data_IF_131135129241
#
_entry.id   IF_131135129241
#
_cell.length_a   1.000
_cell.length_b   1.000
_cell.length_c   1.000
_cell.angle_alpha   90.00
_cell.angle_beta   90.00
_cell.angle_gamma   90.00
#
_symmetry.space_group_name_H-M   'P 1'
#
loop_
_entity.id
_entity.type
_entity.pdbx_description
1 polymer ?
#
# COMPACT_ATOMS: atom_id res chain seq x y z
N UNK A 1 6.57 -38.69 35.38
CA UNK A 1 6.09 -38.92 34.45
C UNK A 1 4.80 -38.19 35.03
N UNK A 2 4.41 -36.60 34.74
CA UNK A 2 2.70 -35.98 35.68
C UNK A 2 2.61 -36.04 34.59
N UNK A 3 1.07 -35.83 34.79
CA UNK A 3 0.42 -36.09 33.42
C UNK A 3 -0.37 -34.49 32.91
N UNK A 4 -0.25 -34.43 31.31
CA UNK A 4 -0.57 -33.32 31.13
C UNK A 4 -1.85 -33.02 30.61
N UNK A 5 -2.40 -32.64 31.78
CA UNK A 5 -3.82 -31.85 31.64
C UNK A 5 -3.84 -31.04 32.80
N UNK A 6 -3.46 -30.03 32.89
CA UNK A 6 -3.84 -28.79 33.32
C UNK A 6 -3.28 -27.61 32.77
N UNK A 7 -3.52 -27.33 31.38
CA UNK A 7 -3.41 -25.67 30.84
C UNK A 7 -4.57 -25.11 31.14
N UNK A 8 -5.26 -24.68 31.71
CA UNK A 8 -6.60 -24.17 31.84
C UNK A 8 -6.90 -23.58 30.36
N UNK A 9 -8.07 -23.76 29.83
CA UNK A 9 -8.70 -23.31 28.69
C UNK A 9 -8.41 -21.53 29.23
N UNK A 10 -7.72 -20.88 28.37
CA UNK A 10 -7.73 -19.75 28.59
C UNK A 10 -9.14 -19.02 28.24
N UNK A 11 -9.20 -18.78 29.27
CA UNK A 11 -10.64 -18.24 30.14
C UNK A 11 -10.74 -16.66 29.05
N UNK A 12 -11.08 -16.43 28.06
CA UNK A 12 -10.65 -15.00 26.88
C UNK A 12 -11.95 -14.37 27.61
N UNK A 13 -10.98 -12.94 29.07
CA UNK A 13 -11.70 -12.37 29.60
C UNK A 13 -12.42 -11.83 28.51
N UNK A 14 -13.34 -11.04 28.92
CA UNK A 14 -14.10 -9.78 28.52
C UNK A 14 -13.45 -8.85 27.45
N UNK A 15 -12.41 -8.28 28.21
CA UNK A 15 -12.01 -7.52 27.93
C UNK A 15 -10.80 -7.72 26.68
N UNK A 16 -10.43 -9.36 26.29
CA UNK A 16 -9.27 -9.47 25.56
C UNK A 16 -10.28 -9.39 24.26
N UNK A 17 -11.56 -10.77 24.78
CA UNK A 17 -12.39 -10.49 23.43
C UNK A 17 -13.02 -8.96 22.68
N UNK A 18 -12.94 -8.05 23.37
CA UNK A 18 -13.55 -6.50 23.10
C UNK A 18 -12.10 -6.18 22.06
N UNK A 19 -11.06 -6.20 22.32
CA UNK A 19 -9.71 -5.86 21.83
C UNK A 19 -9.65 -6.51 20.77
N UNK A 20 -9.36 -8.08 20.50
CA UNK A 20 -9.39 -8.46 19.37
C UNK A 20 -10.52 -8.14 18.10
N UNK A 21 -11.49 -8.04 18.94
CA UNK A 21 -13.23 -7.58 17.69
C UNK A 21 -12.51 -6.28 17.12
N UNK A 22 -12.40 -5.14 18.24
CA UNK A 22 -12.10 -3.80 17.51
C UNK A 22 -10.72 -4.21 16.69
N UNK A 23 -9.82 -4.63 16.93
CA UNK A 23 -8.58 -4.68 15.48
C UNK A 23 -9.20 -5.20 14.21
N UNK A 24 -9.97 -6.44 14.63
CA UNK A 24 -10.66 -7.38 13.35
C UNK A 24 -11.21 -6.55 12.60
N UNK A 25 -12.50 -5.43 12.94
CA UNK A 25 -13.10 -4.49 12.16
C UNK A 25 -12.73 -3.34 12.26
N UNK A 26 -11.13 -2.88 12.37
CA UNK A 26 -10.59 -1.87 11.73
C UNK A 26 -9.64 -2.42 10.58
N UNK A 27 -8.93 -3.49 10.65
CA UNK A 27 -8.21 -3.97 9.72
C UNK A 27 -8.70 -4.93 8.57
N UNK A 28 -10.03 -5.33 8.74
CA UNK A 28 -10.56 -5.87 7.45
C UNK A 28 -11.82 -4.96 6.70
N UNK A 29 -11.34 -4.97 5.36
CA UNK A 29 -12.02 -3.95 4.48
C UNK A 29 -13.56 -3.77 5.13
N UNK A 30 -14.29 -3.22 4.53
CA UNK A 30 -15.80 -3.19 4.54
C UNK A 30 -16.37 -3.72 3.55
N UNK A 31 -17.40 -4.63 3.81
CA UNK A 31 -17.76 -5.57 2.49
C UNK A 31 -18.26 -4.21 1.45
N UNK A 32 -18.44 -4.40 0.30
CA UNK A 32 -19.12 -3.24 -0.38
C UNK A 32 -18.35 -2.13 -0.97
N UNK A 33 -16.88 -2.25 -0.09
CA UNK A 33 -16.09 -0.74 -0.36
C UNK A 33 -14.68 -0.99 -1.80
N UNK A 34 -15.38 -1.73 -2.15
CA UNK A 34 -14.98 -2.50 -4.07
C UNK A 34 -15.08 -1.57 -4.87
N UNK A 35 -14.06 -1.14 -5.25
CA UNK A 35 -13.59 -0.14 -5.99
C UNK A 35 -14.59 -0.13 -7.56
N UNK A 36 -16.01 0.35 -8.27
CA UNK A 36 -15.80 -0.14 -9.54
C UNK A 36 -15.12 1.09 -10.57
N UNK A 37 -14.63 -0.15 -11.36
CA UNK A 37 -13.64 0.27 -12.28
C UNK A 37 -13.51 -0.55 -13.73
N UNK A 38 -13.91 0.07 -14.60
CA UNK A 38 -14.18 0.07 -16.34
C UNK A 38 -13.47 -1.16 -16.82
N UNK A 39 -13.97 -2.40 -17.01
CA UNK A 39 -12.77 -3.69 -17.14
C UNK A 39 -12.22 -3.96 -16.35
N UNK A 40 -12.01 -3.76 -15.28
CA UNK A 40 -11.52 -4.40 -14.24
C UNK A 40 -12.16 -4.79 -13.21
N UNK A 41 -12.07 -5.95 -12.70
CA UNK A 41 -12.63 -6.58 -11.43
C UNK A 41 -11.42 -7.23 -10.60
N UNK A 42 -12.49 -6.52 -9.46
CA UNK A 42 -10.88 -6.56 -7.93
C UNK A 42 -11.79 -7.47 -6.88
N UNK A 43 -11.33 -8.49 -5.85
CA UNK A 43 -11.36 -8.46 -5.24
C UNK A 43 -10.40 -9.31 -4.39
N UNK A 44 -10.29 -9.43 -2.49
CA UNK A 44 -9.49 -9.57 -1.38
C UNK A 44 -9.89 -9.98 -0.49
N UNK A 45 -9.13 -11.18 0.43
CA UNK A 45 -9.63 -11.62 1.29
C UNK A 45 -8.28 -11.81 2.32
N UNK A 46 -8.39 -12.02 3.69
CA UNK A 46 -7.48 -12.19 4.55
C UNK A 46 -7.74 -13.49 5.47
N UNK A 47 -7.39 -14.24 6.47
CA UNK A 47 -7.45 -15.42 6.66
C UNK A 47 -6.41 -14.94 8.20
N UNK A 48 -6.54 -14.61 9.32
CA UNK A 48 -5.76 -14.40 10.43
C UNK A 48 -5.10 -16.24 10.79
N UNK A 49 -4.02 -15.78 11.06
CA UNK A 49 -3.25 -17.44 11.69
C UNK A 49 -3.80 -17.45 13.28
N UNK A 50 -3.95 -16.39 13.83
CA UNK A 50 -4.64 -16.57 14.95
C UNK A 50 -6.24 -15.98 15.58
N UNK A 51 -6.65 -14.95 16.25
CA UNK A 51 -7.72 -14.71 16.36
C UNK A 51 -8.07 -13.14 15.89
N UNK A 52 -7.03 -12.55 15.28
CA UNK A 52 -6.23 -11.02 15.04
C UNK A 52 -4.89 -11.50 14.14
N UNK A 53 -4.63 -10.77 13.34
CA UNK A 53 -3.30 -10.95 12.53
C UNK A 53 -2.69 -9.23 12.58
N UNK A 54 -1.38 -9.70 12.18
CA UNK A 54 -0.67 -8.66 11.44
C UNK A 54 -0.58 -7.98 9.88
N UNK A 55 -1.31 -8.60 9.29
CA UNK A 55 -2.12 -8.29 7.82
C UNK A 55 -3.08 -7.49 7.47
N UNK A 56 -3.06 -6.50 6.95
CA UNK A 56 -4.16 -5.72 6.34
C UNK A 56 -4.24 -5.74 4.76
N UNK A 57 -5.19 -5.48 4.12
CA UNK A 57 -5.37 -5.07 2.78
C UNK A 57 -6.81 -3.97 3.08
N UNK A 58 -6.36 -3.21 1.78
CA UNK A 58 -7.70 -2.24 1.67
C UNK A 58 -7.57 -2.24 0.66
N UNK A 59 -8.97 -2.10 -0.04
CA UNK A 59 -9.56 -1.13 -1.06
C UNK A 59 -9.62 0.36 -1.22
N UNK A 60 -8.99 1.31 -1.88
CA UNK A 60 -9.20 2.54 -1.47
C UNK A 60 -10.11 3.58 -2.92
N UNK A 61 -11.03 3.52 -2.71
CA UNK A 61 -12.12 4.11 -3.80
C UNK A 61 -11.88 5.89 -3.35
N UNK A 62 -10.93 6.65 -3.86
CA UNK A 62 -10.92 8.08 -3.69
C UNK A 62 -11.69 8.52 -3.49
N UNK A 63 -12.49 8.99 -3.99
CA UNK A 63 -14.00 9.51 -3.90
C UNK A 63 -14.93 9.75 -2.79
N UNK A 64 -14.97 7.98 -2.44
CA UNK A 64 -15.38 8.18 -1.32
C UNK A 64 -14.40 8.22 -0.02
N UNK A 65 -13.67 7.89 0.08
CA UNK A 65 -12.71 7.91 1.17
C UNK A 65 -12.09 9.09 1.73
N UNK A 66 -11.70 10.65 0.52
CA UNK A 66 -11.22 11.29 0.36
C UNK A 66 -11.73 12.88 0.23
N UNK A 67 -13.30 12.19 -0.56
CA UNK A 67 -14.10 13.76 -0.54
C UNK A 67 -13.48 14.24 -1.57
N UNK A 68 -13.09 13.86 -2.73
CA UNK A 68 -12.21 14.44 -4.01
C UNK A 68 -12.98 15.68 -4.85
N UNK A 69 -14.16 15.74 -4.80
CA UNK A 69 -14.80 16.79 -4.98
C UNK A 69 -14.57 18.09 -4.26
N UNK A 70 -14.95 18.08 -2.85
CA UNK A 70 -14.70 18.84 -2.09
C UNK A 70 -12.71 19.69 -1.79
N UNK A 71 -12.08 18.79 -2.65
CA UNK A 71 -11.15 19.18 -2.81
C UNK A 71 -10.85 19.52 -3.93
N UNK A 72 -11.00 19.43 -5.54
CA UNK A 72 -11.27 19.89 -6.42
C UNK A 72 -12.07 21.02 -6.48
N UNK A 73 -12.81 21.30 -5.62
CA UNK A 73 -13.18 22.72 -5.42
C UNK A 73 -12.72 24.03 -4.61
N UNK A 74 -12.08 23.26 -3.60
CA UNK A 74 -10.79 24.15 -2.82
C UNK A 74 -9.67 24.28 -3.53
N UNK A 75 -9.26 23.47 -4.54
CA UNK A 75 -8.11 23.88 -5.67
C UNK A 75 -8.80 25.29 -6.68
N UNK A 76 -9.76 24.94 -6.69
CA UNK A 76 -10.42 26.11 -8.26
C UNK A 76 -10.58 27.45 -7.37
N UNK A 77 -10.95 26.94 -6.23
CA UNK A 77 -11.21 28.16 -5.62
C UNK A 77 -9.71 29.21 -5.45
N UNK A 78 -8.93 28.63 -4.90
CA UNK A 78 -7.77 28.38 -4.30
C UNK A 78 -6.78 29.70 -5.68
N UNK A 79 -6.91 28.70 -7.25
CA UNK A 79 -6.56 28.87 -8.30
C UNK A 79 -7.24 30.54 -8.66
N UNK A 80 -8.20 30.60 -8.67
CA UNK A 80 -8.92 31.56 -9.28
C UNK A 80 -8.99 32.61 -8.03
N UNK A 81 -8.68 32.82 -6.43
CA UNK A 81 -8.08 33.85 -5.55
C UNK A 81 -6.79 34.02 -5.87
N UNK A 82 -6.08 33.92 -6.41
CA UNK A 82 -4.38 33.94 -6.85
C UNK A 82 -4.88 34.89 -7.98
N UNK A 83 -6.07 34.53 -9.35
CA UNK A 83 -5.64 35.26 -10.07
C UNK A 83 -6.47 36.35 -9.78
N UNK A 84 -7.66 36.40 -9.05
CA UNK A 84 -8.50 37.80 -9.35
C UNK A 84 -7.45 38.94 -8.42
N UNK A 85 -6.63 38.71 -7.77
CA UNK A 85 -5.08 39.71 -7.53
C UNK A 85 -4.35 39.67 -8.69
N UNK A 86 -4.46 39.10 -9.68
CA UNK A 86 -3.63 39.61 -10.76
C UNK A 86 -3.96 41.34 -11.22
N UNK A 87 -3.32 41.58 -11.95
CA UNK A 87 -3.43 43.03 -13.23
C UNK A 87 -4.64 42.71 -14.21
N UNK A 88 -5.47 43.44 -14.86
CA UNK A 88 -6.26 42.69 -16.09
C UNK A 88 -5.04 42.41 -17.17
N UNK A 89 -5.82 41.29 -17.71
CA UNK A 89 -5.22 40.98 -19.13
C UNK A 89 -4.19 39.58 -18.37
N UNK A 90 -4.05 39.24 -17.59
CA UNK A 90 -3.38 38.13 -17.14
C UNK A 90 -3.62 36.71 -17.38
N UNK A 91 -3.27 35.80 -18.50
CA UNK A 91 -3.67 34.84 -18.37
C UNK A 91 -2.75 33.65 -17.87
N UNK A 92 -3.64 32.33 -17.01
CA UNK A 92 -2.71 31.81 -16.49
C UNK A 92 -1.55 30.69 -17.48
N UNK A 93 -0.27 30.68 -17.56
CA UNK A 93 0.15 29.65 -18.11
C UNK A 93 -0.21 28.11 -18.07
N UNK A 94 0.50 27.15 -18.58
CA UNK A 94 0.15 25.62 -18.74
C UNK A 94 0.55 25.26 -17.64
N UNK A 95 -0.34 24.38 -16.68
CA UNK A 95 0.31 24.09 -15.62
C UNK A 95 1.57 23.60 -15.23
N UNK A 96 1.75 22.53 -16.51
CA UNK A 96 2.31 21.71 -16.42
C UNK A 96 3.82 22.31 -16.58
N UNK A 97 4.00 23.92 -17.23
CA UNK A 97 5.33 24.45 -17.62
C UNK A 97 6.10 24.88 -16.37
N UNK A 98 5.24 25.15 -15.87
CA UNK A 98 5.31 26.12 -14.86
C UNK A 98 5.21 25.29 -13.89
N UNK A 99 4.92 24.30 -13.27
CA UNK A 99 5.25 23.36 -12.45
C UNK A 99 6.29 23.01 -12.29
N UNK A 100 6.77 22.16 -13.39
CA UNK A 100 8.74 22.07 -13.94
C UNK A 100 9.53 23.00 -13.81
N UNK A 101 9.29 24.36 -13.54
CA UNK A 101 10.20 25.42 -14.37
C UNK A 101 10.00 25.48 -12.46
N UNK A 102 8.70 25.77 -11.70
CA UNK A 102 8.80 26.10 -10.49
C UNK A 102 9.93 24.94 -9.40
N UNK A 103 9.99 23.70 -10.06
CA UNK A 103 10.38 22.72 -9.59
C UNK A 103 11.67 22.80 -9.62
N UNK A 104 12.05 23.22 -10.21
CA UNK A 104 13.55 23.03 -11.12
C UNK A 104 14.17 24.59 -10.48
N UNK A 105 13.40 25.90 -10.12
CA UNK A 105 13.93 27.04 -9.85
C UNK A 105 13.77 27.22 -8.85
N UNK A 106 12.99 26.76 -7.54
CA UNK A 106 13.12 26.63 -6.48
C UNK A 106 13.81 28.35 -6.32
N UNK A 107 12.81 29.30 -6.33
CA UNK A 107 13.48 30.44 -5.51
C UNK A 107 13.14 30.46 -4.08
N UNK A 108 14.41 30.27 -3.70
CA UNK A 108 14.72 30.85 -1.97
C UNK A 108 13.27 31.95 -1.82
N UNK A 109 12.60 31.72 -1.08
CA UNK A 109 11.70 32.32 -0.56
C UNK A 109 11.82 33.77 -0.51
N UNK A 110 11.99 34.46 -1.34
CA UNK A 110 11.79 35.90 -1.65
C UNK A 110 10.84 36.27 -1.63
N UNK A 111 10.15 37.15 -0.21
CA UNK A 111 8.71 37.84 0.36
C UNK A 111 8.74 38.64 -0.70
N UNK A 112 8.03 38.61 -1.96
CA UNK A 112 7.72 39.38 -2.79
C UNK A 112 6.32 38.91 -3.54
N UNK A 113 5.49 39.03 -2.76
CA UNK A 113 4.00 38.97 -3.55
C UNK A 113 3.58 39.13 -4.92
N UNK A 114 5.07 38.94 -6.09
CA UNK A 114 5.20 39.27 -7.39
C UNK A 114 3.76 38.40 -8.38
N UNK A 115 3.26 39.69 -9.04
CA UNK A 115 2.52 38.73 -10.70
C UNK A 115 2.84 37.29 -10.70
N UNK A 116 3.65 36.88 -10.93
CA UNK A 116 5.09 36.12 -11.27
C UNK A 116 4.60 34.82 -10.02
N UNK A 117 4.92 35.06 -9.24
CA UNK A 117 4.77 34.08 -7.73
C UNK A 117 3.08 33.68 -7.87
N UNK A 118 2.26 34.55 -7.99
CA UNK A 118 0.47 34.55 -8.19
C UNK A 118 0.22 33.59 -9.33
N UNK A 119 0.56 33.90 -10.39
CA UNK A 119 0.49 32.92 -11.37
C UNK A 119 0.98 31.44 -11.35
N UNK A 120 2.19 31.45 -10.52
CA UNK A 120 2.41 30.38 -10.61
C UNK A 120 1.70 29.56 -9.11
N UNK A 121 1.30 30.17 -8.39
CA UNK A 121 0.59 29.34 -7.54
C UNK A 121 -0.68 29.13 -8.11
N UNK A 122 -1.17 29.86 -9.09
CA UNK A 122 -2.51 29.98 -9.47
C UNK A 122 -2.90 28.87 -10.49
N UNK A 123 -1.34 28.11 -11.00
CA UNK A 123 -1.09 27.11 -12.09
C UNK A 123 -1.39 25.91 -11.27
N UNK A 124 -0.16 25.47 -10.12
CA UNK A 124 -0.06 24.45 -9.18
C UNK A 124 -1.66 24.34 -8.95
N UNK A 125 -2.27 25.08 -8.26
CA UNK A 125 -3.53 24.67 -7.99
C UNK A 125 -4.04 23.90 -8.83
N UNK A 126 -4.49 24.47 -10.00
CA UNK A 126 -4.83 24.02 -11.19
C UNK A 126 -5.11 22.41 -11.50
N UNK A 127 -2.85 22.58 -11.48
CA UNK A 127 -2.27 21.00 -11.51
C UNK A 127 -2.71 20.20 -10.68
N UNK A 128 -3.36 20.45 -9.17
CA UNK A 128 -3.44 19.70 -8.21
C UNK A 128 -5.15 18.98 -8.52
N UNK A 129 -6.00 20.24 -9.09
CA UNK A 129 -6.82 19.19 -9.72
C UNK A 129 -7.52 18.99 -10.31
N UNK A 130 -6.26 18.76 -11.47
CA UNK A 130 -6.56 17.80 -12.37
C UNK A 130 -5.72 16.68 -12.34
N UNK A 131 -5.09 16.37 -11.22
CA UNK A 131 -4.42 15.38 -10.47
C UNK A 131 -5.70 14.84 -10.14
N UNK A 132 -6.28 15.42 -8.93
CA UNK A 132 -7.63 14.53 -8.37
C UNK A 132 -8.92 14.42 -8.94
N UNK A 133 -9.19 14.74 -10.56
CA UNK A 133 -9.73 14.24 -11.52
C UNK A 133 -9.44 13.22 -12.00
N UNK A 134 -8.03 12.31 -12.00
CA UNK A 134 -7.86 11.67 -12.31
C UNK A 134 -8.46 10.22 -11.36
N UNK A 135 -8.14 10.52 -10.21
CA UNK A 135 -8.58 9.47 -8.80
C UNK A 135 -10.04 8.97 -8.82
N UNK A 136 -11.05 9.78 -9.92
CA UNK A 136 -12.29 9.39 -10.38
C UNK A 136 -12.18 7.99 -10.95
N UNK A 137 -11.34 7.46 -11.70
CA UNK A 137 -11.12 6.65 -12.35
C UNK A 137 -9.78 5.56 -11.98
N UNK A 138 -9.33 5.76 -10.71
CA UNK A 138 -8.43 5.34 -10.48
C UNK A 138 -9.05 4.28 -9.10
N UNK A 139 -8.35 3.06 -8.62
CA UNK A 139 -8.58 2.41 -7.20
C UNK A 139 -7.12 2.34 -6.96
N UNK A 140 -7.37 2.34 -5.73
CA UNK A 140 -6.02 2.31 -4.82
C UNK A 140 -6.34 0.75 -4.20
N UNK A 141 -5.31 -0.14 -3.74
CA UNK A 141 -4.65 -1.23 -3.11
C UNK A 141 -3.62 -0.91 -2.17
N UNK A 142 -4.00 -0.98 -0.95
CA UNK A 142 -2.80 -1.19 0.17
C UNK A 142 -2.39 -2.87 0.19
N UNK A 143 -1.74 -3.24 0.91
CA UNK A 143 -1.06 -4.54 1.55
C UNK A 143 0.01 -3.97 2.75
N UNK A 144 -0.57 -4.51 3.77
CA UNK A 144 0.64 -4.34 4.94
C UNK A 144 0.51 -5.57 5.31
N UNK A 145 1.94 -6.05 6.30
CA UNK A 145 2.08 -7.30 6.49
C UNK A 145 2.71 -6.81 7.84
N UNK A 146 2.99 -7.28 8.88
CA UNK A 146 3.09 -6.91 10.20
C UNK A 146 3.76 -7.90 10.59
N UNK A 147 5.40 -7.58 11.42
CA UNK A 147 6.21 -8.84 11.61
C UNK A 147 5.62 -9.52 12.88
N UNK A 148 5.61 -10.93 12.49
CA UNK A 148 4.95 -11.86 13.60
C UNK A 148 3.40 -11.39 13.54
N UNK A 149 2.18 -12.04 14.62
CA UNK A 149 1.08 -12.76 14.43
C UNK A 149 0.25 -11.84 15.88
N UNK A 150 -0.87 -11.99 15.88
CA UNK A 150 -1.71 -11.78 17.00
C UNK A 150 -1.60 -9.77 16.76
N UNK A 151 -2.07 -9.86 18.51
CA UNK A 151 -2.46 -8.28 18.60
C UNK A 151 -1.66 -7.41 18.25
N UNK A 152 0.11 -7.78 18.99
CA UNK A 152 1.18 -6.81 18.24
C UNK A 152 1.25 -7.03 17.43
N UNK A 153 1.37 -7.26 16.30
CA UNK A 153 1.24 -7.19 14.62
C UNK A 153 -0.28 -6.47 14.28
N UNK A 154 -1.15 -7.05 14.76
CA UNK A 154 -2.13 -5.81 14.39
C UNK A 154 -2.32 -4.40 14.56
N UNK A 155 -1.59 -4.55 16.05
CA UNK A 155 -1.33 -2.98 16.50
C UNK A 155 -0.37 -2.03 15.18
N UNK A 156 0.86 -2.83 14.85
CA UNK A 156 1.48 -2.66 13.74
C UNK A 156 1.20 -2.04 12.51
N UNK A 157 0.26 -3.32 11.98
CA UNK A 157 -0.47 -2.74 10.94
C UNK A 157 -1.37 -1.93 10.98
N UNK A 158 -1.93 -1.43 12.10
CA UNK A 158 -3.40 -0.61 12.60
C UNK A 158 -2.45 0.90 12.47
N UNK A 159 -1.16 1.08 13.13
CA UNK A 159 -0.26 1.81 13.20
C UNK A 159 0.36 2.11 11.80
N UNK A 160 0.66 1.30 10.98
CA UNK A 160 1.13 2.05 9.40
C UNK A 160 -0.50 2.52 8.96
N UNK A 161 -1.39 1.97 8.32
CA UNK A 161 -3.02 2.20 8.35
C UNK A 161 -3.23 3.35 8.63
N UNK A 162 -3.37 4.07 9.66
CA UNK A 162 -3.78 5.26 10.67
C UNK A 162 -2.89 6.11 9.55
N UNK A 163 -1.31 6.06 9.56
CA UNK A 163 0.09 6.92 9.44
C UNK A 163 -0.30 6.95 7.77
N UNK A 164 -0.85 6.05 6.90
CA UNK A 164 -1.19 5.87 6.26
C UNK A 164 -2.20 6.91 5.10
N UNK A 165 -3.25 6.93 5.77
CA UNK A 165 -4.28 7.65 5.50
C UNK A 165 -4.03 9.09 5.84
N UNK A 166 -3.22 9.20 6.73
CA UNK A 166 -3.20 10.97 7.33
C UNK A 166 -2.42 11.63 7.01
N UNK A 167 -1.22 10.67 6.58
CA UNK A 167 -0.31 11.57 5.25
C UNK A 167 -1.14 11.63 3.89
N UNK A 168 -1.95 10.53 3.47
CA UNK A 168 -3.13 10.74 2.08
C UNK A 168 -3.82 11.82 2.24
N UNK A 169 -4.13 12.02 3.04
CA UNK A 169 -4.65 13.20 3.59
C UNK A 169 -3.93 14.94 2.93
N UNK A 170 -3.24 14.84 3.74
CA UNK A 170 -2.07 16.20 3.23
C UNK A 170 -1.35 16.08 1.90
N UNK A 171 -0.87 14.95 1.29
CA UNK A 171 -0.84 14.36 0.07
C UNK A 171 -1.54 14.96 -0.45
N UNK A 172 -2.98 14.49 -0.89
CA UNK A 172 -4.26 15.02 -1.86
C UNK A 172 -4.19 16.44 -1.85
N UNK A 173 -4.16 16.87 -0.88
CA UNK A 173 -4.46 18.64 -0.58
C UNK A 173 -2.97 19.12 -1.23
N UNK A 174 -1.91 18.72 -1.15
CA UNK A 174 -0.40 19.25 -1.47
C UNK A 174 -0.34 18.83 -2.89
N UNK A 175 -0.63 17.62 -3.59
CA UNK A 175 0.02 17.50 -4.92
C UNK A 175 -1.31 17.10 -5.90
N UNK A 176 -2.48 16.26 -5.25
CA UNK A 176 -3.54 15.79 -5.77
C UNK A 176 -3.04 14.53 -6.31
N UNK A 177 -2.36 14.11 -5.82
CA UNK A 177 -1.79 12.55 -6.24
C UNK A 177 -1.00 11.90 -4.84
N UNK A 178 -0.20 10.50 -4.99
CA UNK A 178 0.61 10.07 -4.69
C UNK A 178 2.15 10.63 -5.10
N UNK A 179 3.14 10.91 -4.05
CA UNK A 179 4.48 11.00 -4.57
C UNK A 179 5.12 10.25 -3.43
N UNK A 180 6.74 9.94 -3.68
CA UNK A 180 7.54 9.58 -2.52
C UNK A 180 7.58 9.86 -1.62
N UNK A 181 7.70 11.15 -1.85
CA UNK A 181 8.09 11.60 -0.26
C UNK A 181 6.80 11.55 0.80
N UNK A 182 5.57 11.36 -0.03
CA UNK A 182 4.37 10.49 0.76
C UNK A 182 4.97 9.21 2.08
N UNK A 183 5.51 8.20 1.04
CA UNK A 183 6.17 7.08 1.81
C UNK A 183 6.71 7.58 2.54
N UNK A 184 8.19 8.05 2.55
CA UNK A 184 9.05 8.79 3.32
C UNK A 184 8.54 9.19 4.52
N UNK A 185 7.39 9.92 4.40
CA UNK A 185 6.44 10.37 5.53
C UNK A 185 6.05 8.97 6.60
N UNK A 186 5.39 8.37 6.20
CA UNK A 186 5.61 6.92 6.81
C UNK A 186 6.15 6.03 7.21
N UNK A 187 7.37 6.05 6.98
CA UNK A 187 8.41 5.59 7.49
C UNK A 187 9.35 6.14 8.51
N UNK A 188 9.49 7.25 8.53
CA UNK A 188 10.19 7.59 9.18
C UNK A 188 9.18 8.12 10.63
N UNK A 189 7.65 8.33 10.75
CA UNK A 189 6.70 8.32 11.54
C UNK A 189 6.91 7.21 12.29
N UNK A 190 7.27 5.87 11.73
CA UNK A 190 6.85 4.54 12.44
C UNK A 190 8.78 4.54 12.66
N UNK A 191 9.72 4.62 12.59
CA UNK A 191 11.09 4.56 12.44
C UNK A 191 11.17 5.62 14.05
N UNK A 192 10.66 6.89 14.07
CA UNK A 192 10.45 8.21 15.54
C UNK A 192 9.33 7.42 16.68
N UNK A 193 8.32 6.38 16.16
CA UNK A 193 7.88 5.95 17.16
C UNK A 193 8.48 5.20 18.04
N UNK A 194 9.41 4.05 17.41
CA UNK A 194 10.30 2.90 17.67
C UNK A 194 11.10 4.02 18.86
N UNK A 195 11.78 4.65 18.08
CA UNK A 195 12.94 5.54 19.10
C UNK A 195 12.52 6.31 20.13
N UNK A 196 11.21 7.12 19.77
CA UNK A 196 10.53 7.80 20.92
C UNK A 196 10.28 7.02 22.42
N UNK A 197 9.71 5.55 21.87
CA UNK A 197 9.34 4.83 22.85
C UNK A 197 10.62 3.76 23.68
N UNK A 198 12.10 3.65 22.63
CA UNK A 198 13.49 2.76 23.21
C UNK A 198 13.92 4.38 24.27
N UNK A 199 13.82 5.96 24.32
CA UNK A 199 14.27 6.42 24.70
C UNK A 199 13.62 7.08 26.50
N UNK A 200 12.68 6.32 26.08
CA UNK A 200 11.28 6.79 27.14
C UNK A 200 11.69 5.42 27.86
N UNK A 201 12.00 3.93 27.48
CA UNK A 201 12.05 3.34 28.56
C UNK A 201 13.22 3.11 29.25
N UNK A 202 13.04 3.17 30.44
CA UNK A 202 14.33 2.82 31.28
C UNK A 202 15.04 1.47 31.55
N UNK A 203 14.25 0.00 30.79
CA UNK A 203 14.74 -0.90 30.29
C UNK A 203 15.59 -1.25 29.56
N UNK A 204 16.85 -1.94 30.11
CA UNK A 204 17.77 -2.00 28.64
C UNK A 204 18.21 -2.99 27.51
N UNK A 205 16.53 -3.47 27.91
CA UNK A 205 15.91 -4.47 26.43
C UNK A 205 15.53 -3.51 25.75
N UNK A 206 15.98 -3.06 24.45
CA UNK A 206 15.60 -2.71 23.36
C UNK A 206 14.16 -3.22 23.33
N UNK A 207 13.11 -2.18 22.86
CA UNK A 207 11.43 -2.70 22.26
C UNK A 207 12.13 -3.24 21.09
N UNK A 208 11.03 -3.75 20.73
CA UNK A 208 10.87 -5.06 19.62
C UNK A 208 10.29 -3.98 18.55
N UNK A 209 11.49 -4.28 17.35
CA UNK A 209 11.35 -3.07 15.95
C UNK A 209 10.01 -3.39 15.49
N UNK A 210 9.12 -2.21 15.22
CA UNK A 210 7.99 -1.90 14.43
C UNK A 210 7.95 -2.05 13.01
N UNK A 211 8.39 -3.35 12.46
CA UNK A 211 8.97 -3.73 11.34
C UNK A 211 7.70 -4.22 10.40
N UNK A 212 7.07 -3.44 8.87
CA UNK A 212 5.97 -3.89 8.33
C UNK A 212 6.77 -4.10 6.78
N UNK A 213 5.81 -5.13 5.79
CA UNK A 213 5.77 -4.81 4.58
C UNK A 213 4.82 -4.31 4.22
N UNK A 214 5.08 -3.53 2.82
CA UNK A 214 3.91 -2.61 2.11
C UNK A 214 4.20 -2.84 0.88
N UNK A 215 3.12 -3.16 0.48
CA UNK A 215 2.81 -3.04 -0.93
C UNK A 215 1.54 -1.73 -1.18
N UNK A 216 1.74 -0.66 -1.93
CA UNK A 216 0.64 0.37 -2.58
C UNK A 216 0.91 0.14 -3.66
N UNK A 217 -0.34 0.28 -4.40
CA UNK A 217 -0.39 0.29 -5.74
C UNK A 217 -1.77 0.94 -6.65
N UNK A 218 -1.97 1.79 -7.20
CA UNK A 218 -2.87 2.23 -8.15
C UNK A 218 -3.36 1.89 -9.44
N UNK A 219 -4.82 0.89 -9.57
CA UNK A 219 -5.04 0.47 -10.85
C UNK A 219 -5.91 1.57 -11.69
N UNK A 220 -6.12 1.56 -13.04
CA UNK A 220 -6.20 2.24 -13.83
C UNK A 220 -7.35 1.26 -15.01
N UNK A 221 -8.59 1.61 -15.82
CA UNK A 221 -9.39 1.27 -16.15
C UNK A 221 -8.63 0.69 -17.42
N UNK A 222 -7.20 1.23 -17.86
CA UNK A 222 -6.84 0.87 -19.17
C UNK A 222 -5.51 -0.54 -18.85
N UNK A 223 -6.16 -1.15 -17.17
CA UNK A 223 -5.26 -2.07 -17.10
C UNK A 223 -3.63 -1.54 -16.20
N UNK A 224 -3.63 -0.31 -16.20
CA UNK A 224 -2.28 -0.12 -16.08
C UNK A 224 -2.24 0.04 -13.88
N UNK A 225 -1.17 -0.93 -13.41
CA UNK A 225 -0.85 -1.12 -11.83
C UNK A 225 -0.11 0.05 -11.79
N UNK A 226 0.63 0.60 -11.17
CA UNK A 226 1.16 1.59 -10.67
C UNK A 226 1.50 1.35 -9.23
N UNK A 227 2.54 0.71 -8.41
CA UNK A 227 3.17 0.12 -7.21
C UNK A 227 4.39 0.57 -6.72
N UNK A 228 4.51 0.37 -5.45
CA UNK A 228 5.92 0.94 -5.04
C UNK A 228 5.67 -0.24 -3.49
N UNK A 229 6.73 -0.59 -3.41
CA UNK A 229 6.86 -2.57 -2.99
C UNK A 229 8.09 -2.08 -1.78
N UNK A 230 7.79 -2.13 -0.41
CA UNK A 230 8.12 -1.93 0.74
C UNK A 230 8.85 -3.28 1.35
N UNK A 231 9.60 -3.71 0.52
CA UNK A 231 10.02 -5.66 1.30
C UNK A 231 9.03 -6.45 1.27
N UNK A 232 7.89 -6.01 0.73
CA UNK A 232 6.60 -7.12 0.81
C UNK A 232 6.79 -7.98 -0.84
N UNK A 233 6.18 -9.05 -0.62
CA UNK A 233 5.99 -10.21 -1.81
C UNK A 233 5.77 -9.39 -3.25
N UNK A 234 6.88 -9.34 -4.18
CA UNK A 234 6.44 -8.72 -5.35
C UNK A 234 5.31 -9.30 -6.14
N UNK A 235 4.47 -8.52 -6.69
CA UNK A 235 3.26 -9.15 -7.12
C UNK A 235 3.46 -10.11 -8.25
N UNK A 236 2.62 -10.98 -8.87
CA UNK A 236 2.89 -12.29 -9.83
C UNK A 236 1.47 -11.47 -10.68
N UNK A 237 1.99 -12.07 -12.30
CA UNK A 237 0.96 -11.59 -13.33
C UNK A 237 0.50 -12.87 -13.98
N UNK A 238 -0.44 -13.31 -13.66
CA UNK A 238 -1.18 -14.61 -14.81
C UNK A 238 -1.50 -14.36 -15.72
N UNK A 239 -0.65 -14.76 -17.26
CA UNK A 239 -1.83 -14.38 -18.21
C UNK A 239 -2.64 -15.46 -18.42
N UNK A 240 -3.83 -14.82 -19.18
CA UNK A 240 -4.92 -15.60 -19.38
C UNK A 240 -4.39 -16.16 -20.94
N UNK A 241 -4.08 -16.10 -21.55
CA UNK A 241 -3.09 -16.74 -22.87
C UNK A 241 -2.36 -17.74 -22.61
N UNK A 242 -1.12 -17.88 -22.16
CA UNK A 242 0.03 -18.81 -21.77
C UNK A 242 -0.72 -19.82 -20.43
N UNK A 243 -1.71 -19.04 -19.90
CA UNK A 243 -2.26 -19.91 -18.69
C UNK A 243 -0.65 -20.13 -17.57
N UNK A 244 0.22 -19.20 -17.41
CA UNK A 244 0.85 -19.26 -16.18
C UNK A 244 1.04 -17.81 -16.04
N UNK A 245 2.22 -18.08 -14.96
CA UNK A 245 2.84 -16.74 -14.38
C UNK A 245 3.79 -15.95 -15.26
N UNK A 246 3.91 -14.55 -15.60
CA UNK A 246 4.95 -14.30 -16.33
C UNK A 246 6.20 -13.96 -15.69
N UNK A 247 7.20 -14.11 -15.94
CA UNK A 247 8.20 -13.85 -15.63
C UNK A 247 8.94 -12.56 -15.59
N UNK A 248 8.67 -11.25 -14.41
CA UNK A 248 8.64 -9.70 -14.37
C UNK A 248 10.44 -9.74 -13.83
N UNK A 249 10.92 -9.59 -14.84
CA UNK A 249 12.35 -9.02 -14.35
C UNK A 249 12.34 -7.96 -13.78
N UNK A 250 13.79 -8.52 -12.67
CA UNK A 250 13.75 -7.53 -11.59
C UNK A 250 14.15 -6.42 -11.52
N UNK A 251 15.33 -5.48 -12.61
CA UNK A 251 15.12 -4.55 -13.09
C UNK A 251 13.89 -3.48 -13.21
N UNK A 252 12.92 -4.83 -13.41
CA UNK A 252 11.29 -3.96 -13.50
C UNK A 252 10.57 -3.77 -12.41
N UNK A 253 11.18 -3.86 -11.44
CA UNK A 253 10.28 -3.54 -10.56
C UNK A 253 11.35 -2.87 -9.07
N UNK A 254 10.77 -1.77 -8.38
CA UNK A 254 11.41 -0.79 -7.31
C UNK A 254 11.15 -1.67 -6.21
N UNK A 255 12.36 -2.10 -5.76
CA UNK A 255 12.01 -2.66 -4.11
C UNK A 255 12.63 -2.05 -2.78
N UNK A 256 11.92 -1.13 -1.88
CA UNK A 256 12.37 -0.60 -0.64
C UNK A 256 12.80 -1.74 0.63
N UNK A 257 13.38 -0.94 1.46
CA UNK A 257 13.26 -2.15 2.41
C UNK A 257 12.16 -2.30 3.39
N UNK A 258 11.62 -3.22 4.06
CA UNK A 258 10.28 -3.14 4.77
C UNK A 258 10.30 -1.70 5.89
N UNK A 259 9.18 -1.12 6.09
CA UNK A 259 8.82 0.22 6.58
C UNK A 259 9.59 -0.53 7.97
N UNK A 260 9.88 0.77 8.52
CA UNK A 260 10.80 0.83 10.05
C UNK A 260 12.10 0.08 10.48
N UNK A 261 12.64 -0.67 9.21
CA UNK A 261 13.83 -1.00 9.01
C UNK A 261 15.03 0.25 8.87
N UNK A 262 15.28 0.25 10.17
CA UNK A 262 16.66 1.07 10.19
C UNK A 262 18.28 0.29 9.64
N UNK A 263 18.74 0.67 8.66
CA UNK A 263 19.35 0.37 7.85
C UNK A 263 20.79 1.01 8.88
N UNK A 264 22.03 -0.08 9.41
CA UNK A 264 22.98 0.67 9.89
C UNK A 264 24.14 1.69 9.49
N UNK A 265 24.55 2.45 9.72
CA UNK A 265 25.49 3.44 8.92
C UNK A 265 26.35 2.81 8.13
N UNK A 266 27.22 1.84 8.75
CA UNK A 266 28.26 0.83 8.41
C UNK A 266 27.30 0.01 7.29
N UNK A 267 25.96 -0.28 6.77
CA UNK A 267 25.95 -1.06 5.74
C UNK A 267 26.37 -0.81 5.09
N UNK A 268 26.73 -2.02 3.85
CA UNK A 268 27.73 -1.24 2.05
C UNK A 268 26.72 -0.79 1.30
N UNK A 269 25.26 -1.46 1.56
CA UNK A 269 24.39 -0.91 0.36
C UNK A 269 23.41 0.62 1.07
N UNK A 270 23.99 1.14 2.24
CA UNK A 270 23.02 2.21 2.87
C UNK A 270 23.02 3.36 1.55
N UNK A 271 24.02 3.68 0.77
CA UNK A 271 23.94 4.57 0.07
C UNK A 271 23.12 4.67 -0.87
N UNK A 272 22.71 3.16 -1.27
CA UNK A 272 21.91 2.84 -2.30
C UNK A 272 19.66 3.34 -1.12
N UNK A 273 20.19 3.04 -0.27
CA UNK A 273 18.63 2.45 0.45
C UNK A 273 18.60 4.50 0.46
N UNK A 274 19.54 5.08 1.05
CA UNK A 274 19.98 6.80 1.47
C UNK A 274 19.24 7.40 0.23
N UNK A 275 20.14 7.07 -0.77
CA UNK A 275 19.93 7.41 -1.81
C UNK A 275 18.50 7.67 -2.52
N UNK A 276 17.74 6.39 -2.91
CA UNK A 276 16.67 6.27 -2.89
C UNK A 276 15.80 6.55 -2.14
N UNK A 277 15.79 7.13 -0.91
CA UNK A 277 15.15 7.38 0.31
C UNK A 277 15.31 9.91 -0.10
N UNK A 278 16.41 9.74 -0.29
CA UNK A 278 16.61 11.43 -0.77
C UNK A 278 16.21 11.73 -2.14
N UNK A 279 16.73 10.80 -2.99
CA UNK A 279 15.95 11.23 -4.02
C UNK A 279 14.27 11.40 -4.42
N UNK A 280 13.47 11.14 -3.28
CA UNK A 280 12.50 11.19 -3.52
C UNK A 280 11.76 12.91 -3.60
N UNK A 281 12.86 13.80 -3.31
CA UNK A 281 12.41 14.88 -4.03
C UNK A 281 12.10 15.41 -5.17
N UNK A 282 12.81 14.77 -6.07
CA UNK A 282 12.50 14.43 -7.75
C UNK A 282 12.44 12.93 -8.03
N UNK A 283 11.03 12.38 -7.89
CA UNK A 283 10.67 11.26 -8.59
C UNK A 283 10.96 11.08 -10.19
N UNK A 284 12.01 10.36 -10.43
CA UNK A 284 11.94 10.36 -11.85
C UNK A 284 10.94 8.74 -11.40
N UNK A 285 10.33 8.71 -13.37
CA UNK A 285 9.11 7.76 -13.55
C UNK A 285 10.06 6.39 -12.99
N UNK A 286 11.40 6.23 -12.35
CA UNK A 286 12.03 5.01 -12.49
C UNK A 286 11.72 4.29 -11.18
N UNK A 287 11.18 5.03 -10.09
CA UNK A 287 10.93 4.90 -8.86
C UNK A 287 9.86 4.01 -8.55
N UNK A 288 8.85 4.05 -9.36
CA UNK A 288 7.54 3.67 -9.17
C UNK A 288 7.46 2.20 -10.28
N UNK A 289 7.43 1.19 -10.04
CA UNK A 289 6.86 -0.09 -10.79
C UNK A 289 5.75 0.08 -11.42
N UNK A 290 6.04 -0.48 -12.60
CA UNK A 290 4.55 -0.59 -13.82
C UNK A 290 4.46 -2.25 -13.71
N UNK A 291 2.86 -2.48 -13.99
CA UNK A 291 2.43 -3.75 -14.63
C UNK A 291 1.58 -3.71 -15.29
N UNK A 292 1.14 -3.52 -16.72
CA UNK A 292 0.16 -3.95 -17.44
C UNK A 292 -0.56 -4.95 -17.78
N UNK A 293 -1.86 -4.89 -17.22
CA UNK A 293 -2.97 -5.92 -17.82
C UNK A 293 -3.16 -6.17 -19.24
N UNK A 294 -2.82 -6.59 -20.08
CA UNK A 294 -2.94 -6.36 -21.72
C UNK A 294 -4.03 -7.53 -22.11
N UNK A 295 -4.14 -8.81 -21.95
CA UNK A 295 -4.99 -9.71 -22.03
C UNK A 295 -5.96 -9.74 -21.08
N UNK A 296 -8.03 -10.23 -22.08
CA UNK A 296 -8.82 -10.01 -21.30
C UNK A 296 -8.46 -11.50 -20.36
N UNK A 297 -8.90 -11.54 -18.62
CA UNK A 297 -8.73 -12.76 -17.96
C UNK A 297 -7.11 -12.73 -17.01
N UNK A 298 -6.28 -11.80 -18.25
CA UNK A 298 -5.03 -11.54 -17.06
C UNK A 298 -5.46 -11.57 -15.76
N UNK A 299 -4.37 -11.94 -14.69
CA UNK A 299 -4.90 -11.65 -13.72
C UNK A 299 -3.05 -11.17 -13.01
N UNK A 300 -3.23 -10.27 -11.89
CA UNK A 300 -2.24 -9.58 -11.16
C UNK A 300 -2.76 -10.37 -9.07
N UNK A 301 -1.81 -10.77 -9.26
CA UNK A 301 -2.16 -11.45 -8.17
C UNK A 301 -0.78 -11.05 -6.76
N UNK A 302 -1.51 -10.57 -5.62
CA UNK A 302 -1.41 -9.60 -4.61
C UNK A 302 -1.22 -10.66 -3.58
N UNK A 303 -0.39 -10.81 -2.70
CA UNK A 303 -0.07 -11.89 -1.53
C UNK A 303 0.49 -11.18 -0.61
N UNK A 304 0.17 -12.09 0.84
CA UNK A 304 1.23 -12.13 1.81
C UNK A 304 2.24 -13.29 1.70
N UNK A 305 3.38 -13.62 2.56
CA UNK A 305 3.99 -14.60 2.29
C UNK A 305 3.27 -15.86 3.25
N UNK A 306 2.46 -15.97 4.25
CA UNK A 306 1.44 -16.72 4.73
C UNK A 306 0.50 -17.18 3.57
N UNK A 307 0.31 -16.83 2.56
CA UNK A 307 -0.20 -17.58 1.68
C UNK A 307 0.25 -17.84 0.52
N UNK A 308 1.42 -17.48 0.13
CA UNK A 308 2.59 -18.07 -0.85
C UNK A 308 4.27 -17.45 -0.36
N UNK A 309 4.88 -18.13 0.00
CA UNK A 309 6.38 -17.33 0.07
C UNK A 309 6.70 -17.49 -0.76
N UNK A 310 6.96 -18.39 -2.03
CA UNK A 310 7.45 -17.75 -3.61
C UNK A 310 9.06 -18.95 -3.75
N UNK A 311 8.80 -19.66 -2.57
CA UNK A 311 10.34 -20.35 -2.51
C UNK A 311 9.75 -21.76 -2.97
N UNK A 312 8.64 -22.29 -3.01
CA UNK A 312 8.21 -23.65 -3.71
C UNK A 312 7.57 -23.64 -4.62
N UNK A 313 8.19 -23.79 -6.30
CA UNK A 313 7.64 -24.17 -6.95
C UNK A 313 6.18 -25.23 -7.51
N UNK A 314 6.36 -26.40 -6.88
CA UNK A 314 5.11 -26.83 -6.47
C UNK A 314 3.69 -26.16 -6.43
N UNK A 315 4.31 -25.29 -5.38
CA UNK A 315 2.94 -24.44 -4.73
C UNK A 315 2.68 -23.50 -6.01
N UNK A 316 3.73 -22.92 -6.66
CA UNK A 316 3.62 -21.88 -7.70
C UNK A 316 2.92 -22.52 -8.66
N UNK A 317 2.89 -23.46 -9.15
CA UNK A 317 2.30 -24.43 -10.42
C UNK A 317 0.64 -24.43 -9.75
N UNK A 318 0.47 -25.08 -8.63
CA UNK A 318 -0.80 -25.44 -8.35
C UNK A 318 -1.69 -24.16 -8.09
N UNK A 319 -1.04 -22.80 -7.44
CA UNK A 319 -1.93 -21.64 -7.46
C UNK A 319 -2.11 -21.33 -9.11
N UNK A 320 -1.28 -21.80 -9.70
CA UNK A 320 -1.39 -21.44 -11.27
C UNK A 320 -2.62 -22.17 -12.45
N UNK A 321 -2.61 -23.36 -11.63
CA UNK A 321 -3.40 -24.31 -11.98
C UNK A 321 -4.80 -23.91 -11.36
N UNK A 322 -5.04 -23.70 -10.13
CA UNK A 322 -6.20 -23.04 -9.21
C UNK A 322 -6.59 -21.37 -10.52
N UNK A 323 -5.45 -20.33 -10.60
CA UNK A 323 -6.23 -19.37 -11.24
C UNK A 323 -6.94 -19.98 -12.98
N UNK A 324 -5.81 -21.05 -13.49
CA UNK A 324 -6.50 -21.51 -14.75
C UNK A 324 -7.77 -22.30 -14.59
N UNK A 325 -8.23 -23.01 -13.51
CA UNK A 325 -9.31 -23.36 -13.29
C UNK A 325 -10.55 -22.65 -13.43
N UNK A 326 -10.30 -21.43 -12.58
CA UNK A 326 -11.06 -20.52 -12.09
C UNK A 326 -10.93 -18.91 -12.91
N UNK A 327 -10.63 -19.14 -14.17
CA UNK A 327 -10.53 -18.42 -14.85
C UNK A 327 -11.05 -17.20 -15.39
N UNK A 328 -12.43 -18.18 -15.67
CA UNK A 328 -13.51 -17.63 -16.00
C UNK A 328 -14.49 -16.72 -15.44
N UNK A 329 -14.15 -17.34 -14.15
CA UNK A 329 -15.08 -16.86 -12.45
C UNK A 329 -15.00 -15.32 -12.00
N UNK A 330 -15.71 -14.78 -11.58
CA UNK A 330 -15.42 -13.85 -10.59
C UNK A 330 -14.15 -14.08 -9.62
N UNK A 331 -13.06 -12.93 -10.00
CA UNK A 331 -12.28 -12.57 -8.93
C UNK A 331 -12.43 -13.06 -7.73
N UNK A 332 -13.51 -13.29 -6.94
CA UNK A 332 -13.60 -13.65 -5.91
C UNK A 332 -13.16 -14.85 -5.43
N UNK A 333 -13.92 -15.33 -6.76
CA UNK A 333 -13.80 -17.21 -6.34
C UNK A 333 -12.20 -17.36 -6.76
N UNK A 334 -11.53 -16.72 -7.82
CA UNK A 334 -9.99 -17.17 -7.62
C UNK A 334 -9.69 -17.10 -6.16
N UNK A 335 -9.75 -15.49 -5.41
CA UNK A 335 -9.32 -15.61 -4.68
C UNK A 335 -9.37 -16.34 -3.15
N UNK A 336 -10.72 -16.90 -3.09
CA UNK A 336 -11.03 -18.06 -2.21
C UNK A 336 -10.51 -19.49 -2.45
N UNK A 337 -10.46 -19.51 -3.54
CA UNK A 337 -9.90 -20.75 -3.83
C UNK A 337 -8.27 -20.90 -3.76
N UNK A 338 -7.62 -19.71 -4.05
CA UNK A 338 -5.95 -19.60 -3.37
C UNK A 338 -5.96 -20.04 -1.77
N UNK A 339 -7.40 -19.08 -0.96
CA UNK A 339 -7.10 -19.29 0.48
C UNK A 339 -7.22 -20.68 0.60
N UNK A 340 -8.40 -20.96 0.28
CA UNK A 340 -8.51 -22.49 0.53
C UNK A 340 -6.85 -23.71 0.02
N UNK A 341 -6.63 -23.44 -0.79
CA UNK A 341 -4.86 -24.34 -0.90
C UNK A 341 -4.17 -23.74 0.16
N UNK A 342 -4.04 -22.50 0.86
CA UNK A 342 -2.99 -21.89 2.11
C UNK A 342 -3.89 -22.14 3.01
N UNK A 343 -4.92 -22.65 3.38
CA UNK A 343 -5.87 -23.22 4.43
C UNK A 343 -4.91 -24.55 4.87
N UNK A 344 -5.05 -25.45 3.47
CA UNK A 344 -5.03 -26.88 3.53
C UNK A 344 -3.55 -27.39 3.98
N UNK A 345 -2.90 -26.09 3.42
CA UNK A 345 -1.07 -26.31 3.82
C UNK A 345 -0.55 -25.88 4.96
N UNK A 346 -2.02 -25.00 5.95
CA UNK A 346 -1.86 -25.26 7.74
C UNK A 346 -2.12 -26.51 8.17
N UNK A 347 -3.05 -27.20 7.52
CA UNK A 347 -3.61 -28.47 8.21
C UNK A 347 -3.02 -29.80 8.35
N UNK A 348 -1.58 -29.40 6.84
CA UNK A 348 -0.88 -30.64 7.18
C UNK A 348 0.36 -30.11 8.26
N UNK A 349 0.72 -28.97 7.90
CA UNK A 349 1.65 -28.15 9.41
C UNK A 349 1.06 -28.71 10.95
N UNK A 350 -0.19 -28.15 10.94
CA UNK A 350 -0.80 -28.72 11.96
C UNK A 350 0.01 -30.25 12.41
N UNK A 351 -0.59 -31.24 11.21
CA UNK A 351 -0.35 -32.68 11.11
C UNK A 351 0.97 -33.22 11.37
N UNK A 352 1.99 -32.34 11.19
CA UNK A 352 3.73 -32.52 11.48
C UNK A 352 3.90 -31.81 12.60
N UNK A 353 3.32 -31.60 13.62
CA UNK A 353 3.51 -30.84 14.65
C UNK A 353 4.68 -29.37 14.44
N UNK A 354 4.53 -28.82 13.35
CA UNK A 354 5.17 -27.17 13.27
C UNK A 354 4.02 -26.05 12.47
N UNK A 355 3.08 -25.92 13.63
CA UNK A 355 2.22 -24.83 14.25
C UNK A 355 2.66 -23.50 13.75
N UNK A 356 4.06 -23.54 14.70
CA UNK A 356 5.03 -22.22 14.77
C UNK A 356 4.81 -21.88 12.70
N UNK A 357 4.62 -22.46 12.23
CA UNK A 357 5.19 -22.05 10.91
C UNK A 357 3.79 -21.54 10.12
N UNK A 358 2.78 -21.36 10.85
CA UNK A 358 1.19 -21.01 10.19
C UNK A 358 1.73 -19.51 10.48
N UNK A 359 1.07 -18.83 9.28
CA UNK A 359 1.57 -17.03 9.10
C UNK A 359 0.41 -16.48 8.74
N UNK A 360 -0.23 -15.15 9.10
CA UNK A 360 -2.15 -14.74 8.55
C UNK A 360 -1.45 -14.53 7.22
N UNK A 361 -2.68 -14.86 6.26
CA UNK A 361 -2.86 -14.72 5.23
C UNK A 361 -3.60 -14.15 4.36
N UNK A 362 -2.94 -13.42 3.39
CA UNK A 362 -3.96 -12.24 2.55
C UNK A 362 -3.83 -12.18 1.07
N UNK A 363 -4.81 -12.67 0.31
CA UNK A 363 -4.87 -12.77 -1.36
C UNK A 363 -5.60 -11.74 -1.82
N UNK A 364 -5.21 -10.65 -2.57
CA UNK A 364 -5.68 -10.38 -3.43
C UNK A 364 -5.23 -10.06 -5.13
N UNK A 365 -6.70 -10.08 -5.51
CA UNK A 365 -7.18 -10.52 -7.33
C UNK A 365 -7.30 -9.18 -7.95
N UNK A 366 -6.94 -8.81 -9.12
CA UNK A 366 -6.81 -8.27 -9.56
C UNK A 366 -7.23 -8.24 -10.89
N UNK A 367 -8.18 -8.42 -11.87
CA UNK A 367 -8.73 -9.03 -13.11
C UNK A 367 -8.73 -7.87 -14.23
N UNK A 368 -8.26 -8.41 -15.35
CA UNK A 368 -9.21 -7.73 -16.26
C UNK A 368 -9.95 -8.41 -17.28
N UNK A 369 -11.55 -7.67 -17.55
CA UNK A 369 -12.83 -8.21 -17.64
C UNK A 369 -12.42 -8.36 -19.40
#
# INVERSE_FOLDING_TARGET
MLPRSLIPDMVTTPLAASIDEYFRKRLMPVEGAIPLLAGIEMYGNSIPAEKVGGDLFEYINFEQRYNIDARIARANKLSKKYLESLPEGATPQNGVDVHVQWMQSRPEYTSGDTAQYRKAKSSEQLFIAENLQELYTTAGVLLVDAQGHGIIAAKIASTVHDTFHTAMLSELDCNGKTTPDFFERINLRLAQSVTARNALSRDTKKSPREIATMLYGEIRPDGLFRFVNFGHPPPLVFSAEYGRFMEIKKDCMVQFPALGLEIPEDHPDRSKYVSVMRRTSHMHSSDVAEITLIGRGDVLFLYTDGAYDGSDEQDRQEIERIIQKHKQEPAKEICNAILEHAVRKDDHLRQIDEPDRIDDKSVFIIKSK
#
